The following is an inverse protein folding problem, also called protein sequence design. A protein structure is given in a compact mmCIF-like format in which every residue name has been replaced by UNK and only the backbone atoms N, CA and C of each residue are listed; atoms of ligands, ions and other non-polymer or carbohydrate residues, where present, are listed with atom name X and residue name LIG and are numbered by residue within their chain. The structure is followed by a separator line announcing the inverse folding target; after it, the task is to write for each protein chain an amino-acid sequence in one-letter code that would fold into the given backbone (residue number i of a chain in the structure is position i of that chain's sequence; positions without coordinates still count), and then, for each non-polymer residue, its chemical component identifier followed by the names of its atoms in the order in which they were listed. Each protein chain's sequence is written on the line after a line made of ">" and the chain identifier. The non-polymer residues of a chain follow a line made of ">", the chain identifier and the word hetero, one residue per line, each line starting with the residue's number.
data_IF_266956467768
#
_entry.id   IF_266956467768
#
_cell.length_a   1.000
_cell.length_b   1.000
_cell.length_c   1.000
_cell.angle_alpha   90.00
_cell.angle_beta   90.00
_cell.angle_gamma   90.00
#
_symmetry.space_group_name_H-M   'P 1'
#
loop_
_entity.id
_entity.type
_entity.pdbx_description
1 polymer ?
#
# COMPACT_ATOMS: atom_id res chain seq x y z
N UNK A 1 0.46 -5.93 -25.08
CA UNK A 1 0.26 -4.37 -25.42
C UNK A 1 -0.02 -4.72 -23.60
N UNK A 2 0.75 -3.71 -22.77
CA UNK A 2 0.24 -2.90 -21.50
C UNK A 2 -1.09 -2.27 -21.48
N UNK A 3 -1.98 -3.27 -20.25
CA UNK A 3 -3.28 -2.51 -20.35
C UNK A 3 -3.20 -1.47 -19.58
N UNK A 4 -4.24 -0.21 -19.74
CA UNK A 4 -4.40 0.91 -19.57
C UNK A 4 -4.79 0.85 -18.07
N UNK A 5 -5.29 -0.19 -17.61
CA UNK A 5 -5.98 -0.66 -16.51
C UNK A 5 -5.13 -1.47 -15.49
N UNK A 6 -5.44 -1.93 -14.27
CA UNK A 6 -4.46 -2.88 -13.43
C UNK A 6 -5.42 -4.14 -13.88
N UNK A 7 -5.09 -5.37 -13.62
CA UNK A 7 -5.67 -6.23 -14.07
C UNK A 7 -6.83 -6.52 -12.72
N UNK A 8 -7.82 -6.94 -12.84
CA UNK A 8 -8.80 -6.97 -11.79
C UNK A 8 -8.31 -8.42 -10.96
N UNK A 9 -8.24 -8.36 -9.59
CA UNK A 9 -7.00 -9.44 -8.68
C UNK A 9 -8.34 -9.90 -8.12
N UNK A 10 -9.61 -10.22 -8.18
CA UNK A 10 -10.42 -10.79 -7.54
C UNK A 10 -10.58 -12.61 -7.36
N UNK A 11 -9.52 -13.09 -8.28
CA UNK A 11 -9.62 -14.31 -8.44
C UNK A 11 -8.29 -14.65 -7.17
N UNK A 12 -7.87 -13.76 -6.29
CA UNK A 12 -6.88 -13.72 -5.64
C UNK A 12 -7.69 -14.57 -4.10
N UNK A 13 -8.86 -14.16 -3.96
CA UNK A 13 -10.03 -14.38 -3.12
C UNK A 13 -10.61 -15.62 -3.71
N UNK A 14 -10.80 -15.95 -4.77
CA UNK A 14 -11.02 -17.24 -4.86
C UNK A 14 -10.68 -18.08 -4.54
N UNK A 15 -9.10 -18.27 -4.91
CA UNK A 15 -7.76 -19.11 -4.48
C UNK A 15 -7.98 -19.03 -3.25
N UNK A 16 -8.60 -18.30 -2.30
CA UNK A 16 -7.68 -18.58 -0.87
C UNK A 16 -6.76 -17.41 -0.29
N UNK A 17 -5.85 -16.75 -1.80
CA UNK A 17 -4.63 -16.27 -0.97
C UNK A 17 -5.28 -14.63 -0.52
N UNK A 18 -5.81 -14.16 -0.52
CA UNK A 18 -6.63 -12.48 0.09
C UNK A 18 -7.64 -13.08 0.75
N UNK A 19 -8.11 -11.95 2.24
CA UNK A 19 -9.14 -11.98 2.58
C UNK A 19 -10.11 -10.90 2.68
N UNK A 20 -9.72 -9.86 2.38
CA UNK A 20 -10.13 -8.35 1.77
C UNK A 20 -10.21 -8.27 0.84
N UNK A 21 -10.90 -7.04 0.12
CA UNK A 21 -10.91 -6.52 -1.30
C UNK A 21 -9.49 -6.35 -1.89
N UNK A 22 -8.85 -7.50 -2.46
CA UNK A 22 -7.61 -7.41 -3.08
C UNK A 22 -7.62 -5.98 -4.38
N UNK A 23 -8.75 -5.30 -5.20
CA UNK A 23 -8.79 -4.46 -5.68
C UNK A 23 -8.64 -3.22 -5.03
N UNK A 24 -9.35 -2.96 -4.19
CA UNK A 24 -9.13 -1.60 -2.77
C UNK A 24 -7.77 -1.44 -2.98
N UNK A 25 -7.55 -2.84 -1.89
CA UNK A 25 -5.80 -2.76 -1.78
C UNK A 25 -5.03 -2.56 -2.92
N UNK A 26 -4.94 -3.16 -4.07
CA UNK A 26 -4.23 -2.60 -5.22
C UNK A 26 -4.35 -1.40 -5.11
N UNK A 27 -5.53 -1.04 -5.34
CA UNK A 27 -6.06 0.62 -5.95
C UNK A 27 -5.18 2.21 -4.58
N UNK A 28 -5.68 1.46 -3.24
CA UNK A 28 -4.97 1.59 -2.54
C UNK A 28 -2.97 2.03 -2.12
N UNK A 29 -2.39 0.95 -2.42
CA UNK A 29 -1.27 0.73 -2.74
C UNK A 29 -0.82 1.46 -3.97
N UNK A 30 -1.00 1.73 -4.94
CA UNK A 30 -1.02 2.77 -5.71
C UNK A 30 -0.84 4.28 -5.87
N UNK A 31 -2.24 4.62 -5.19
CA UNK A 31 -2.42 5.74 -4.67
C UNK A 31 -1.39 6.60 -3.92
N UNK A 32 -1.12 5.43 -2.64
CA UNK A 32 0.08 6.06 -1.79
C UNK A 32 1.25 5.91 -2.30
N UNK A 33 1.42 4.83 -3.00
CA UNK A 33 2.79 5.20 -3.92
C UNK A 33 3.34 6.31 -4.61
N UNK A 34 2.06 6.53 -5.30
CA UNK A 34 2.28 7.97 -6.19
C UNK A 34 2.24 9.10 -4.97
N UNK A 35 1.81 9.17 -4.15
CA UNK A 35 1.50 10.72 -3.40
C UNK A 35 2.53 10.70 -2.48
N UNK A 36 3.25 9.65 -1.75
CA UNK A 36 3.90 9.39 -0.37
C UNK A 36 5.23 9.47 -1.27
N UNK A 37 6.87 10.16 -0.57
CA UNK A 37 8.08 10.05 -0.90
C UNK A 37 8.72 8.56 -0.08
N UNK A 38 9.84 8.24 -0.53
CA UNK A 38 10.40 7.33 0.76
C UNK A 38 9.56 6.01 0.61
N UNK A 39 9.05 5.63 -0.29
CA UNK A 39 8.17 4.56 -0.20
C UNK A 39 8.79 2.90 -0.33
N UNK A 40 8.71 2.38 1.22
CA UNK A 40 9.73 1.31 0.99
C UNK A 40 8.44 0.19 1.31
N UNK A 41 9.00 -1.05 1.58
CA UNK A 41 7.81 -2.13 1.73
C UNK A 41 6.65 -1.91 3.35
N UNK A 42 8.21 -1.39 4.46
CA UNK A 42 7.28 -1.29 5.88
C UNK A 42 6.87 -0.15 5.87
N UNK A 43 6.65 1.04 5.11
CA UNK A 43 6.56 2.02 5.23
C UNK A 43 4.88 2.00 4.81
N UNK A 44 5.19 1.28 3.39
CA UNK A 44 3.56 0.99 2.82
C UNK A 44 2.48 0.33 3.79
N UNK A 45 3.19 -0.37 4.22
CA UNK A 45 2.33 -1.47 5.39
C UNK A 45 1.51 -0.65 6.33
N UNK A 46 2.45 -0.14 6.91
CA UNK A 46 2.04 1.08 8.27
C UNK A 46 1.20 2.21 7.35
N UNK A 47 1.28 2.67 6.62
CA UNK A 47 0.17 3.55 5.74
C UNK A 47 -1.15 2.99 5.69
N UNK A 48 -0.92 2.10 4.86
CA UNK A 48 -1.92 1.11 4.78
C UNK A 48 -2.74 0.28 5.96
N UNK A 49 -2.11 0.55 6.95
CA UNK A 49 -2.85 0.51 8.56
C UNK A 49 -3.21 1.43 8.58
N UNK A 50 -2.77 2.34 8.87
CA UNK A 50 -3.17 3.80 9.48
C UNK A 50 -4.34 4.24 8.42
N UNK A 51 -4.13 4.25 7.22
CA UNK A 51 -5.64 3.70 6.45
C UNK A 51 -7.03 3.37 6.82
N UNK A 52 -6.67 2.30 7.13
CA UNK A 52 -7.49 1.32 7.91
C UNK A 52 -8.17 1.99 8.91
N UNK A 53 -7.47 1.91 10.45
CA UNK A 53 -7.86 2.93 11.34
C UNK A 53 -8.60 4.33 11.15
N UNK A 54 -8.15 5.12 10.23
CA UNK A 54 -8.66 6.23 10.37
C UNK A 54 -9.99 5.79 9.20
N UNK A 55 -10.13 5.15 8.07
CA UNK A 55 -11.52 4.91 7.49
C UNK A 55 -12.60 4.14 8.60
N UNK A 56 -11.98 3.08 9.33
CA UNK A 56 -13.20 2.69 9.73
C UNK A 56 -13.61 3.50 11.47
N UNK A 57 -12.70 4.70 11.67
CA UNK A 57 -13.11 5.89 12.58
C UNK A 57 -14.09 6.38 12.47
N UNK A 58 -13.46 6.83 11.00
CA UNK A 58 -14.52 7.72 9.67
C UNK A 58 -15.85 7.76 9.62
N UNK A 59 -15.73 6.65 8.63
CA UNK A 59 -17.11 5.83 8.01
C UNK A 59 -17.79 4.72 8.76
N UNK A 60 -17.23 3.93 9.59
CA UNK A 60 -17.55 3.19 10.14
C UNK A 60 -17.03 1.82 9.65
N UNK A 61 -16.45 1.60 8.52
CA UNK A 61 -16.00 0.40 7.69
C UNK A 61 -14.82 0.35 7.37
N UNK A 62 -14.12 -1.05 7.46
CA UNK A 62 -12.93 -1.15 6.70
C UNK A 62 -12.59 -0.75 5.58
N UNK A 63 -11.28 -0.38 5.04
CA UNK A 63 -11.23 0.01 3.47
C UNK A 63 -10.70 -0.97 2.49
N UNK A 64 -9.80 -1.80 3.36
CA UNK A 64 -9.67 -3.31 2.39
C UNK A 64 -9.69 -4.77 3.05
N UNK A 65 -10.31 -4.45 4.34
CA UNK A 65 -10.56 -5.63 4.89
C UNK A 65 -9.04 -6.72 4.97
N UNK A 66 -7.95 -5.70 4.24
CA UNK A 66 -7.19 -7.20 4.70
C UNK A 66 -6.37 -7.38 5.73
N UNK A 67 -6.26 -8.43 5.78
CA UNK A 67 -5.34 -8.95 7.33
C UNK A 67 -4.05 -8.72 7.77
N UNK A 68 -3.73 -7.67 8.71
CA UNK A 68 -2.85 -7.18 9.27
C UNK A 68 -2.47 -8.03 10.46
N UNK A 69 -0.74 -8.99 9.96
CA UNK A 69 -0.38 -9.40 11.13
C UNK A 69 1.00 -8.80 12.16
N UNK A 70 0.49 -8.87 13.21
CA UNK A 70 1.81 -8.03 14.19
C UNK A 70 2.73 -9.09 14.45
N UNK A 71 4.14 -7.91 14.08
CA UNK A 71 5.36 -7.90 13.78
C UNK A 71 6.02 -6.83 14.78
N UNK A 72 7.70 -7.56 15.24
CA UNK A 72 8.67 -6.17 15.46
C UNK A 72 8.58 -4.95 14.97
N UNK A 73 8.13 -4.88 13.84
CA UNK A 73 8.22 -3.42 13.58
C UNK A 73 6.57 -2.88 13.64
N UNK A 74 5.47 -3.56 14.22
CA UNK A 74 4.02 -3.23 14.14
C UNK A 74 3.09 -4.00 13.38
N UNK A 75 1.88 -3.33 13.06
CA UNK A 75 1.28 -4.15 11.94
C UNK A 75 1.20 -3.77 10.83
N UNK A 76 1.27 -5.15 10.17
CA UNK A 76 1.85 -5.38 8.52
C UNK A 76 0.69 -6.30 7.89
N UNK A 77 0.06 -5.76 6.77
CA UNK A 77 -0.58 -6.02 6.24
C UNK A 77 -0.34 -7.50 5.05
N UNK A 78 -0.52 -8.74 4.91
CA UNK A 78 0.02 -9.57 4.98
C UNK A 78 -0.13 -9.70 3.16
N UNK A 79 -1.40 -9.44 2.78
CA UNK A 79 -1.66 -9.43 1.83
C UNK A 79 -0.74 -8.38 0.47
N UNK A 80 -0.81 -7.52 1.49
CA UNK A 80 0.25 -6.06 0.32
C UNK A 80 1.25 -6.80 -0.59
N UNK A 81 2.12 -7.42 -0.27
CA UNK A 81 3.20 -8.20 -0.54
C UNK A 81 2.74 -8.89 -1.79
N UNK A 82 2.02 -9.43 -2.09
CA UNK A 82 1.78 -10.40 -2.96
C UNK A 82 0.70 -9.28 -3.56
N UNK A 83 -0.13 -8.64 -3.14
CA UNK A 83 -0.80 -7.21 -4.61
C UNK A 83 0.93 -6.46 -5.49
N UNK A 84 1.82 -6.30 -4.62
CA UNK A 84 2.88 -5.01 -5.04
C UNK A 84 3.35 -6.17 -6.02
N UNK A 85 4.05 -7.50 -5.50
CA UNK A 85 4.51 -8.33 -7.13
C UNK A 85 3.74 -8.40 -7.88
N UNK A 86 2.27 -8.95 -7.56
CA UNK A 86 1.64 -8.80 -9.09
C UNK A 86 1.48 -7.19 -10.12
N UNK A 87 1.30 -6.52 -9.17
CA UNK A 87 1.70 -4.72 -10.11
C UNK A 87 2.98 -4.88 -10.19
N UNK A 88 4.07 -5.24 -9.82
CA UNK A 88 5.14 -5.63 -10.78
C UNK A 88 5.34 -5.84 -11.56
N UNK A 89 4.88 -7.44 -11.82
CA UNK A 89 4.49 -7.73 -12.69
C UNK A 89 3.61 -7.51 -14.32
N UNK A 90 2.64 -6.81 -13.44
CA UNK A 90 1.96 -6.24 -14.87
C UNK A 90 2.53 -4.74 -15.05
N UNK A 91 4.02 -4.36 -14.74
CA UNK A 91 4.03 -3.10 -15.16
C UNK A 91 3.83 -1.88 -14.77
N UNK A 92 3.30 -2.09 -13.28
CA UNK A 92 2.67 -0.82 -12.35
C UNK A 92 3.13 -0.05 -11.65
N UNK A 93 4.37 -1.00 -10.82
CA UNK A 93 5.29 -0.63 -10.11
C UNK A 93 6.70 -1.36 -10.41
N UNK A 94 7.58 -0.66 -10.29
CA UNK A 94 9.02 -0.80 -10.25
C UNK A 94 10.00 -1.11 -8.60
N UNK A 95 10.76 -1.92 -8.47
CA UNK A 95 11.61 -2.08 -7.03
C UNK A 95 12.64 -1.75 -7.83
N UNK A 96 13.09 -0.84 -7.00
CA UNK A 96 14.65 0.07 -6.68
C UNK A 96 15.61 -0.60 -5.58
N UNK A 97 16.91 -1.19 -5.51
CA UNK A 97 17.49 -1.54 -4.40
C UNK A 97 18.45 -0.28 -4.67
N UNK A 98 18.44 0.32 -3.01
CA UNK A 98 19.38 1.21 -2.49
C UNK A 98 20.18 0.52 -1.55
N UNK A 99 21.72 0.79 -1.73
CA UNK A 99 22.25 0.83 -0.59
C UNK A 99 22.42 2.19 0.43
N UNK A 100 22.06 1.98 1.76
CA UNK A 100 22.53 2.82 2.74
C UNK A 100 24.14 3.05 2.79
N UNK A 101 23.93 4.49 3.69
CA UNK A 101 25.48 4.59 3.93
C UNK A 101 26.34 3.67 4.72
N UNK A 102 25.58 2.94 5.38
CA UNK A 102 25.75 2.05 6.56
C UNK A 102 26.25 0.37 5.45
N UNK A 103 25.88 0.61 4.26
CA UNK A 103 26.15 -0.27 4.09
C UNK A 103 24.98 -1.84 3.55
N UNK A 104 23.68 -1.38 3.88
CA UNK A 104 22.08 -1.88 3.92
C UNK A 104 21.57 -1.90 2.71
N UNK A 105 21.13 -2.49 2.15
CA UNK A 105 20.04 -2.66 1.00
C UNK A 105 18.48 -2.88 1.32
N UNK A 106 17.70 -2.01 0.80
CA UNK A 106 16.60 -1.13 1.07
C UNK A 106 16.07 -1.10 -0.60
N UNK A 107 14.78 -1.40 -0.07
CA UNK A 107 13.74 -1.77 -2.08
C UNK A 107 12.74 -0.78 -1.88
N UNK A 108 12.83 0.11 -2.86
CA UNK A 108 12.08 1.15 -2.71
C UNK A 108 11.34 0.64 -3.79
N UNK A 109 9.88 1.00 -3.46
CA UNK A 109 8.69 1.09 -4.33
C UNK A 109 8.36 2.37 -5.53
N UNK A 110 8.15 2.51 -6.75
CA UNK A 110 8.06 3.51 -7.44
C UNK A 110 6.88 3.25 -8.03
N UNK A 111 6.39 3.97 -8.84
CA UNK A 111 5.48 3.80 -9.80
C UNK A 111 6.04 3.69 -11.31
N UNK A 112 5.86 2.85 -11.96
CA UNK A 112 7.03 2.05 -13.38
C UNK A 112 6.28 3.19 -14.36
N UNK A 113 5.15 3.50 -14.28
CA UNK A 113 4.12 4.51 -15.28
C UNK A 113 3.09 5.33 -14.61
N UNK A 114 2.47 6.12 -15.05
CA UNK A 114 1.78 7.44 -14.43
C UNK A 114 0.56 6.30 -14.23
N UNK A 115 0.19 6.92 -12.80
CA UNK A 115 -0.82 6.01 -11.92
C UNK A 115 -2.46 5.52 -12.82
N UNK A 116 -3.23 4.80 -13.10
CA UNK A 116 -4.10 4.65 -13.50
C UNK A 116 -5.28 5.41 -12.92
N UNK A 117 -6.52 5.19 -13.92
CA UNK A 117 -7.99 5.67 -13.03
C UNK A 117 -8.26 5.14 -11.90
N UNK A 118 -8.41 5.28 -10.74
CA UNK A 118 -8.70 4.21 -9.29
C UNK A 118 -10.09 4.13 -9.29
N UNK A 119 -10.19 2.79 -8.93
CA UNK A 119 -11.36 2.73 -8.68
C UNK A 119 -12.06 2.55 -7.07
N UNK A 120 -11.88 3.41 -6.52
CA UNK A 120 -11.52 4.57 -4.79
C UNK A 120 -12.93 5.23 -5.02
N UNK A 121 -13.97 4.69 -3.82
CA UNK A 121 -14.83 5.61 -3.61
C UNK A 121 -14.49 6.76 -3.08
N UNK A 122 -15.63 7.85 -2.68
CA UNK A 122 -15.00 9.10 -2.29
C UNK A 122 -14.65 9.18 -1.08
N UNK A 123 -15.17 8.34 -0.38
CA UNK A 123 -14.79 8.00 1.09
C UNK A 123 -13.39 7.95 1.09
N UNK A 124 -13.18 6.77 0.30
CA UNK A 124 -11.51 5.69 0.19
C UNK A 124 -10.46 6.78 0.03
N UNK A 125 -10.46 7.22 -1.18
CA UNK A 125 -9.81 8.44 -1.57
C UNK A 125 -9.42 9.47 -0.84
N UNK A 126 -10.36 10.14 0.40
CA UNK A 126 -10.36 11.18 1.38
C UNK A 126 -9.97 10.46 2.78
N UNK A 127 -10.30 9.40 2.80
CA UNK A 127 -9.22 8.59 4.30
C UNK A 127 -7.76 8.50 3.65
N UNK A 128 -7.33 7.89 2.47
CA UNK A 128 -5.78 7.70 1.59
C UNK A 128 -4.93 9.67 1.60
N UNK A 129 -5.87 10.17 1.50
CA UNK A 129 -5.71 11.85 1.03
C UNK A 129 -5.27 12.28 2.40
N UNK A 130 -5.69 11.91 2.96
CA UNK A 130 -5.18 12.65 4.77
C UNK A 130 -4.52 11.66 5.18
N UNK A 131 -4.09 10.33 5.03
CA UNK A 131 -3.36 9.70 5.38
C UNK A 131 -1.89 10.07 4.58
N UNK A 132 -1.89 10.80 3.48
CA UNK A 132 -1.24 11.05 2.22
C UNK A 132 -0.73 12.22 3.00
N UNK A 133 -1.41 13.03 3.59
CA UNK A 133 -1.33 14.46 3.90
C UNK A 133 0.25 14.59 4.92
N UNK A 134 -0.45 13.35 5.94
CA UNK A 134 0.26 13.50 7.13
C UNK A 134 1.41 12.99 7.47
N UNK A 135 1.97 12.17 6.18
CA UNK A 135 3.21 11.03 6.45
C UNK A 135 3.56 10.95 5.53
N UNK A 136 3.43 11.59 4.24
CA UNK A 136 4.40 11.62 2.77
C UNK A 136 5.59 11.62 2.67
N UNK A 137 6.27 12.23 3.59
CA UNK A 137 7.53 13.03 3.78
C UNK A 137 8.13 12.28 5.28
N UNK A 138 7.38 11.13 6.02
CA UNK A 138 7.76 10.50 7.49
C UNK A 138 8.68 9.49 6.79
N UNK A 139 9.89 8.99 7.31
CA UNK A 139 10.51 8.02 6.90
C UNK A 139 9.78 6.81 7.90
N UNK A 140 10.37 5.26 7.59
CA UNK A 140 9.25 4.34 8.18
C UNK A 140 9.58 4.47 9.70
N UNK A 141 10.81 5.11 10.15
CA UNK A 141 11.09 4.77 11.69
C UNK A 141 10.14 6.10 12.52
N UNK A 142 9.56 7.22 11.57
CA UNK A 142 8.68 8.13 12.44
C UNK A 142 7.25 6.95 12.69
N UNK A 143 6.49 6.71 11.50
CA UNK A 143 5.93 5.70 11.34
C UNK A 143 5.46 4.72 12.62
N UNK A 144 6.60 4.02 12.17
CA UNK A 144 6.47 3.05 13.50
C UNK A 144 6.62 2.88 14.98
N UNK A 145 6.99 4.38 15.13
CA UNK A 145 7.35 5.10 16.76
C UNK A 145 5.90 5.28 16.64
N UNK A 146 4.92 5.77 15.66
CA UNK A 146 3.76 6.37 16.29
C UNK A 146 2.63 5.14 16.38
N UNK A 147 3.30 3.82 16.05
CA UNK A 147 2.38 2.77 15.94
C UNK A 147 2.47 2.31 17.03
N UNK A 148 3.45 1.97 17.91
CA UNK A 148 3.88 1.44 18.97
C UNK A 148 2.93 1.80 20.43
#
# INVERSE_FOLDING_TARGET
>A
MASDRPEDLSFLVEAGFVKGDPNILRDAILYLTAKCAYVYPVKLAKLLYLAEIEHTNRVGKRLTSAEFLHDNYGPNPREATLIIDFLEMDGWLRKEVETTKRGYHMTKIRLARPAPKLGLSPDAVETLRSVAASWKFRNTDAIVAALR
#
